data_IF_683328856295
#
_entry.id   IF_683328856295
#
_cell.length_a   1.000
_cell.length_b   1.000
_cell.length_c   1.000
_cell.angle_alpha   90.00
_cell.angle_beta   90.00
_cell.angle_gamma   90.00
#
_symmetry.space_group_name_H-M   'P 1'
#
loop_
_entity.id
_entity.type
_entity.pdbx_description
1 polymer ?
#
# COMPACT_ATOMS: atom_id res chain seq x y z
N UNK A 1 14.53 -10.02 -22.24
CA UNK A 1 14.79 -9.23 -20.82
C UNK A 1 14.46 -7.84 -21.78
N UNK A 2 12.94 -7.21 -20.97
CA UNK A 2 12.16 -6.16 -22.08
C UNK A 2 12.75 -5.06 -21.60
N UNK A 3 13.42 -3.88 -22.72
CA UNK A 3 13.54 -2.62 -21.94
C UNK A 3 12.53 -1.74 -21.42
N UNK A 4 11.24 -2.87 -21.60
CA UNK A 4 9.92 -1.90 -20.98
C UNK A 4 10.01 -1.75 -19.22
N UNK A 5 10.58 -2.62 -18.29
CA UNK A 5 10.64 -3.30 -17.46
C UNK A 5 11.73 -2.03 -16.75
N UNK A 6 12.74 -1.36 -16.98
CA UNK A 6 13.77 -0.92 -16.47
C UNK A 6 13.05 0.65 -16.57
N UNK A 7 12.89 1.19 -17.84
CA UNK A 7 11.65 2.26 -18.00
C UNK A 7 10.73 2.39 -16.86
N UNK A 8 9.69 1.72 -16.95
CA UNK A 8 8.98 1.97 -15.45
C UNK A 8 9.67 1.74 -14.09
N UNK A 9 10.58 1.37 -13.76
CA UNK A 9 11.19 1.20 -12.53
C UNK A 9 12.10 2.82 -12.36
N UNK A 10 12.32 2.81 -13.13
CA UNK A 10 13.27 4.60 -13.78
C UNK A 10 11.96 5.69 -13.48
N UNK A 11 11.08 5.35 -14.14
CA UNK A 11 9.65 6.23 -13.91
C UNK A 11 9.01 5.98 -12.31
N UNK A 12 8.73 4.80 -11.97
CA UNK A 12 8.29 4.66 -10.18
C UNK A 12 9.36 5.10 -9.41
N UNK A 13 10.19 5.24 -9.50
CA UNK A 13 11.68 6.00 -9.03
C UNK A 13 11.78 6.88 -8.77
N UNK A 14 11.17 7.62 -9.80
CA UNK A 14 10.88 9.52 -10.23
C UNK A 14 9.62 9.71 -9.80
N UNK A 15 8.63 8.93 -9.25
CA UNK A 15 7.39 9.37 -9.16
C UNK A 15 6.50 9.10 -7.95
N UNK A 16 7.55 8.38 -7.09
CA UNK A 16 7.20 8.46 -5.77
C UNK A 16 7.74 9.98 -5.15
N UNK A 17 8.85 10.40 -5.76
CA UNK A 17 8.98 11.92 -5.15
C UNK A 17 7.88 12.84 -5.38
N UNK A 18 7.33 12.66 -6.06
CA UNK A 18 5.94 13.53 -6.47
C UNK A 18 4.61 13.08 -6.06
N UNK A 19 4.28 13.25 -5.08
CA UNK A 19 2.65 12.59 -4.79
C UNK A 19 1.58 12.45 -5.36
N UNK A 20 1.84 12.84 -6.83
CA UNK A 20 0.92 12.81 -8.04
C UNK A 20 0.46 11.92 -8.84
N UNK A 21 0.90 11.19 -8.80
CA UNK A 21 1.16 10.05 -9.74
C UNK A 21 0.89 8.42 -9.59
N UNK A 22 0.97 8.32 -8.04
CA UNK A 22 0.81 6.83 -7.70
C UNK A 22 -0.72 6.21 -9.02
N UNK A 23 -1.92 7.33 -9.11
CA UNK A 23 -2.77 7.13 -9.09
C UNK A 23 -2.76 6.34 -11.10
N UNK A 24 -2.16 7.14 -12.21
CA UNK A 24 -2.08 7.19 -13.62
C UNK A 24 -1.04 5.81 -13.43
N UNK A 25 0.20 5.35 -12.42
CA UNK A 25 0.58 4.22 -12.68
C UNK A 25 -0.66 2.34 -12.68
N UNK A 26 -1.07 2.44 -11.20
CA UNK A 26 -1.99 1.15 -11.24
C UNK A 26 -2.75 1.12 -12.27
N UNK A 27 -3.28 2.51 -13.29
CA UNK A 27 -4.62 2.41 -14.11
C UNK A 27 -3.39 1.69 -15.06
N UNK A 28 -1.60 2.46 -15.58
CA UNK A 28 -1.20 1.76 -16.38
C UNK A 28 -1.03 -0.42 -16.57
N UNK A 29 -0.89 -0.22 -15.15
CA UNK A 29 -0.59 -1.85 -14.80
C UNK A 29 -1.90 -2.67 -15.41
N UNK A 30 -3.10 -1.64 -15.19
CA UNK A 30 -4.12 -2.65 -15.91
C UNK A 30 -4.65 -2.27 -16.77
N UNK A 31 -3.91 -1.28 -17.90
CA UNK A 31 -4.61 -0.75 -18.79
C UNK A 31 -3.42 -1.70 -20.34
N UNK A 32 -2.34 -1.91 -19.19
CA UNK A 32 -1.36 -2.18 -20.45
C UNK A 32 -0.14 -3.09 -20.85
N UNK A 33 -0.08 -3.72 -19.66
CA UNK A 33 0.94 -5.21 -19.18
C UNK A 33 0.17 -6.49 -19.15
N UNK A 34 0.52 -7.27 -20.04
CA UNK A 34 -0.14 -8.70 -19.32
C UNK A 34 0.37 -9.28 -18.06
N UNK A 35 -1.14 -9.99 -17.59
CA UNK A 35 -0.92 -10.42 -16.19
C UNK A 35 0.46 -11.18 -15.51
N UNK A 36 0.97 -11.74 -16.30
CA UNK A 36 2.89 -12.26 -16.08
C UNK A 36 3.39 -11.46 -15.82
N UNK A 37 3.19 -10.21 -16.20
CA UNK A 37 4.39 -8.95 -16.08
C UNK A 37 3.76 -8.28 -15.39
N UNK A 38 2.40 -8.16 -15.05
CA UNK A 38 2.04 -7.23 -13.72
C UNK A 38 2.13 -7.99 -12.69
N UNK A 39 2.00 -9.31 -12.21
CA UNK A 39 2.19 -10.12 -10.75
C UNK A 39 3.74 -9.29 -10.55
N UNK A 40 4.40 -9.75 -11.38
CA UNK A 40 6.19 -9.42 -10.38
C UNK A 40 6.24 -7.64 -10.24
N UNK A 41 5.70 -7.10 -10.85
CA UNK A 41 5.45 -5.04 -10.52
C UNK A 41 4.89 -4.94 -9.45
N UNK A 42 3.55 -5.57 -9.74
CA UNK A 42 2.61 -5.22 -8.69
C UNK A 42 3.03 -5.48 -7.19
N UNK A 43 3.80 -6.96 -6.85
CA UNK A 43 4.59 -7.43 -6.06
C UNK A 43 5.75 -6.36 -5.30
N UNK A 44 6.38 -5.92 -6.55
CA UNK A 44 7.79 -4.80 -6.29
C UNK A 44 6.99 -3.43 -5.74
N UNK A 45 6.12 -2.80 -6.26
CA UNK A 45 5.44 -1.46 -5.46
C UNK A 45 4.45 -1.79 -4.74
N UNK A 46 3.68 -2.88 -4.24
CA UNK A 46 3.20 -3.56 -3.31
C UNK A 46 4.49 -3.41 -1.72
N UNK A 47 5.67 -4.35 -2.11
CA UNK A 47 6.79 -4.24 -1.26
C UNK A 47 7.52 -2.82 -0.98
N UNK A 48 6.77 -1.72 -1.74
CA UNK A 48 7.46 -0.36 -1.40
C UNK A 48 6.54 0.43 -1.41
N UNK A 49 4.97 0.02 -1.25
CA UNK A 49 4.14 1.08 -0.38
C UNK A 49 4.90 1.29 1.13
N UNK A 50 3.74 2.41 1.49
CA UNK A 50 4.26 3.62 2.87
C UNK A 50 3.00 4.38 2.24
N UNK A 51 2.36 4.79 3.20
CA UNK A 51 1.50 5.90 3.75
C UNK A 51 2.31 6.83 3.19
N UNK A 52 1.72 7.99 2.27
CA UNK A 52 2.47 9.32 2.04
C UNK A 52 2.00 10.17 3.51
N UNK A 53 2.64 11.41 3.14
CA UNK A 53 2.82 12.43 4.36
C UNK A 53 1.50 12.97 3.71
N UNK A 54 0.73 13.40 4.81
CA UNK A 54 -0.66 14.10 4.44
C UNK A 54 -1.27 13.23 3.92
N UNK A 55 -1.18 11.77 3.43
CA UNK A 55 -2.12 11.14 3.10
C UNK A 55 -3.57 10.22 3.60
N UNK A 56 -4.29 10.70 3.12
CA UNK A 56 -5.72 10.04 4.53
C UNK A 56 -5.03 8.34 4.68
N UNK A 57 -5.27 8.09 5.17
CA UNK A 57 -5.17 6.30 6.00
C UNK A 57 -6.15 5.84 4.86
N UNK A 58 -7.29 6.11 4.90
CA UNK A 58 -8.55 5.60 3.84
C UNK A 58 -8.15 5.07 2.26
N UNK A 59 -7.32 6.28 1.97
CA UNK A 59 -7.42 6.52 0.27
C UNK A 59 -6.23 5.45 0.21
N UNK A 60 -5.10 5.52 1.57
CA UNK A 60 -3.92 4.55 1.32
C UNK A 60 -3.96 2.97 1.49
N UNK A 61 -4.99 3.10 2.63
CA UNK A 61 -5.51 1.40 2.96
C UNK A 61 -6.70 0.85 1.10
N UNK A 62 -7.22 1.93 0.67
CA UNK A 62 -8.15 1.05 -0.67
C UNK A 62 -7.00 0.98 -1.64
N UNK A 63 -5.64 1.84 -1.69
CA UNK A 63 -4.89 2.02 -2.84
C UNK A 63 -3.95 0.20 -2.52
N UNK A 64 -3.55 0.02 -1.24
CA UNK A 64 -2.92 -1.47 -0.75
C UNK A 64 -3.89 -2.52 -1.06
N UNK A 65 -5.21 -2.47 -0.87
CA UNK A 65 -6.26 -2.89 -0.79
C UNK A 65 -6.42 -3.39 -2.52
N UNK A 66 -6.17 -2.11 -3.47
CA UNK A 66 -5.78 -2.75 -5.17
C UNK A 66 -4.47 -3.37 -5.46
N UNK A 67 -3.66 -3.21 -5.21
CA UNK A 67 -2.39 -3.71 -5.40
C UNK A 67 -2.11 -5.60 -5.06
N UNK A 68 -2.86 -5.42 -3.87
CA UNK A 68 -2.34 -6.95 -3.44
C UNK A 68 -3.46 -8.22 -4.22
N UNK A 69 -4.27 -7.81 -5.26
CA UNK A 69 -5.25 -8.48 -5.93
C UNK A 69 -4.41 -8.80 -7.33
N UNK A 70 -3.64 -7.66 -7.76
CA UNK A 70 -2.74 -7.21 -8.63
C UNK A 70 -1.78 -8.49 -8.25
N UNK A 71 -1.12 -8.53 -7.06
CA UNK A 71 0.25 -9.39 -6.42
C UNK A 71 -0.41 -11.12 -6.96
N UNK A 72 -1.51 -11.44 -6.89
CA UNK A 72 -1.61 -12.44 -7.00
C UNK A 72 -1.24 -13.74 -5.65
N UNK A 73 -1.33 -12.95 -4.28
CA UNK A 73 -0.82 -13.71 -3.23
C UNK A 73 -2.23 -14.87 -2.75
N UNK A 74 -2.22 -15.72 -1.92
CA UNK A 74 -3.19 -16.48 -1.61
C UNK A 74 -3.54 -15.79 0.25
N UNK A 75 -2.77 -15.38 0.74
CA UNK A 75 -2.85 -14.66 1.89
C UNK A 75 -2.91 -12.87 2.02
N UNK A 76 -3.89 -12.35 1.07
CA UNK A 76 -3.69 -11.05 0.75
C UNK A 76 -3.85 -10.49 2.23
N UNK A 77 -5.14 -11.00 2.91
CA UNK A 77 -5.67 -10.16 4.30
C UNK A 77 -4.28 -9.66 5.26
N UNK A 78 -3.70 -11.17 5.21
CA UNK A 78 -2.44 -11.39 6.06
C UNK A 78 -1.25 -10.01 5.62
N UNK A 79 -0.96 -10.27 4.44
CA UNK A 79 -0.35 -9.39 3.78
C UNK A 79 -0.35 -7.86 3.65
N UNK A 80 -2.10 -7.27 3.74
CA UNK A 80 -1.90 -6.16 4.07
C UNK A 80 -1.87 -5.63 5.44
N UNK A 81 -2.14 -6.93 6.94
CA UNK A 81 -2.20 -6.47 7.89
C UNK A 81 -0.84 -6.18 7.95
N UNK A 82 0.01 -6.83 7.51
CA UNK A 82 1.91 -6.58 7.65
C UNK A 82 2.41 -5.20 6.93
N UNK A 83 1.98 -4.68 5.76
CA UNK A 83 1.82 -3.76 5.43
C UNK A 83 1.49 -2.24 6.22
N UNK A 84 -0.01 -2.41 6.30
CA UNK A 84 -0.47 -1.68 7.21
C UNK A 84 0.06 -1.53 8.81
N UNK A 85 1.15 -2.30 9.34
CA UNK A 85 1.50 -2.68 10.35
C UNK A 85 3.16 -1.32 10.13
N UNK A 86 3.87 -2.00 8.82
CA UNK A 86 5.24 -1.47 8.65
C UNK A 86 4.92 -0.12 7.81
N UNK A 87 4.28 0.18 7.18
CA UNK A 87 3.85 2.01 6.18
C UNK A 87 2.85 2.83 6.39
N UNK A 88 2.35 2.62 7.97
CA UNK A 88 1.88 3.61 8.77
C UNK A 88 2.19 4.65 9.24
N UNK A 89 2.02 5.85 8.82
CA UNK A 89 2.72 6.96 9.01
C UNK A 89 3.19 7.12 10.95
N UNK A 90 1.36 7.37 11.40
CA UNK A 90 1.05 7.68 12.50
C UNK A 90 1.91 6.42 13.49
N UNK A 91 3.26 6.65 14.37
CA UNK A 91 3.72 5.76 15.13
C UNK A 91 3.08 5.22 16.30
N UNK A 92 1.98 6.48 17.23
CA UNK A 92 1.04 5.76 17.84
C UNK A 92 0.26 4.32 17.42
N UNK A 93 -0.54 4.58 16.30
CA UNK A 93 -1.28 3.67 15.84
C UNK A 93 -0.38 2.12 15.55
N UNK A 94 1.04 2.44 14.92
CA UNK A 94 2.25 1.21 14.64
C UNK A 94 2.16 0.65 15.93
N UNK A 95 2.65 1.34 17.10
CA UNK A 95 2.67 0.50 18.51
C UNK A 95 1.76 -0.53 19.09
N UNK A 96 0.29 0.14 18.58
CA UNK A 96 -0.85 -0.71 18.93
C UNK A 96 -0.83 -1.50 18.14
N UNK A 97 -0.95 -1.71 16.56
CA UNK A 97 -0.74 -2.34 15.83
C UNK A 97 0.44 -3.82 15.73
N UNK A 98 1.54 -2.72 16.12
CA UNK A 98 2.62 -4.28 16.33
C UNK A 98 2.05 -4.79 17.79
N UNK A 99 1.42 -4.57 18.76
CA UNK A 99 1.17 -5.16 19.92
C UNK A 99 0.02 -6.15 19.80
N UNK A 100 -0.52 -6.15 18.77
CA UNK A 100 -1.58 -7.01 18.80
C UNK A 100 -1.16 -7.80 17.20
N UNK A 101 -0.27 -7.98 17.13
CA UNK A 101 0.22 -8.35 15.80
C UNK A 101 -0.37 -10.01 15.12
N UNK A 102 -0.10 -10.99 16.79
CA UNK A 102 -0.48 -11.95 16.15
C UNK A 102 -1.68 -12.55 16.45
N UNK A 103 -2.62 -11.52 16.72
CA UNK A 103 -3.78 -11.48 16.43
C UNK A 103 -4.71 -10.69 15.81
N UNK A 104 -3.82 -9.54 14.72
CA UNK A 104 -4.25 -9.21 13.57
C UNK A 104 -5.00 -8.98 12.53
N UNK A 105 -6.43 -8.95 12.43
CA UNK A 105 -6.98 -9.07 11.43
C UNK A 105 -7.52 -7.71 10.76
N UNK A 106 -7.49 -8.13 9.06
CA UNK A 106 -7.45 -6.76 8.72
C UNK A 106 -8.85 -5.80 8.85
N UNK A 107 -9.45 -6.44 9.84
CA UNK A 107 -10.88 -5.70 9.99
C UNK A 107 -10.42 -4.95 11.50
N UNK A 108 -9.66 -5.51 12.36
CA UNK A 108 -9.35 -5.17 13.32
C UNK A 108 -8.20 -3.61 12.95
N UNK A 109 -7.43 -3.90 12.01
CA UNK A 109 -6.22 -2.96 11.83
C UNK A 109 -6.82 -1.89 11.02
N UNK A 110 -7.41 -2.17 10.35
CA UNK A 110 -8.35 -0.63 9.49
C UNK A 110 -9.32 -0.11 10.75
N UNK A 111 -9.87 -0.87 11.55
CA UNK A 111 -10.58 -0.03 12.33
C UNK A 111 -9.85 0.87 13.11
N UNK A 112 -9.11 0.00 13.71
CA UNK A 112 -8.12 1.18 14.42
C UNK A 112 -7.01 1.98 13.86
N UNK A 113 -6.52 1.77 12.64
CA UNK A 113 -6.39 2.95 11.59
C UNK A 113 -7.62 4.25 11.35
N UNK A 114 -8.57 3.92 11.85
CA UNK A 114 -9.89 4.78 11.47
C UNK A 114 -10.02 5.53 13.08
N UNK A 115 -9.86 4.80 14.25
CA UNK A 115 -10.57 5.78 15.13
C UNK A 115 -9.90 6.63 15.98
N UNK A 116 -8.60 6.25 15.49
CA UNK A 116 -7.28 7.27 15.81
C UNK A 116 -7.11 9.06 15.18
N UNK A 117 -8.39 9.11 13.73
CA UNK A 117 -8.30 10.01 13.01
C UNK A 117 -9.13 11.28 14.00
N UNK A 118 -9.95 10.81 14.89
CA UNK A 118 -10.97 11.56 15.97
C UNK A 118 -10.42 11.83 16.61
N UNK A 119 -9.21 11.11 17.42
CA UNK A 119 -8.81 11.53 18.90
C UNK A 119 -7.91 12.76 18.55
N UNK A 120 -7.31 13.84 17.40
CA UNK A 120 -6.45 14.53 16.92
C UNK A 120 -7.21 15.64 16.89
N UNK A 121 -8.52 15.50 16.15
CA UNK A 121 -9.53 16.99 15.84
C UNK A 121 -10.03 17.28 17.61
N UNK A 122 -10.36 16.91 18.42
CA UNK A 122 -10.97 17.09 19.79
C UNK A 122 -9.45 17.67 20.80
N UNK A 123 -8.20 18.42 20.48
CA UNK A 123 -7.14 18.90 21.04
C UNK A 123 -7.20 20.25 20.46
#
# INVERSE_FOLDING_TARGET
MGETGQEIINAFTIERSEDNKIKPLIKYIKDYASPKENTGFARYTFQKWSQLENESIERSIKELKTLVKLCLYTEQDEMICDYIVYGIQNQAIQEKLLAESDSLTLESAVSKCRTHKTELKLS
#
